data_IF_249773506015
#
_entry.id   IF_249773506015
#
_cell.length_a   1.000
_cell.length_b   1.000
_cell.length_c   1.000
_cell.angle_alpha   90.00
_cell.angle_beta   90.00
_cell.angle_gamma   90.00
#
_symmetry.space_group_name_H-M   'P 1'
#
loop_
_entity.id
_entity.type
_entity.pdbx_description
1 polymer ?
#
# COMPACT_ATOMS: atom_id res chain seq x y z
N UNK A 1 -7.62 -3.91 15.12
CA UNK A 1 -6.66 -2.67 14.98
C UNK A 1 -7.32 -1.59 15.72
N UNK A 2 -6.59 -0.84 16.61
CA UNK A 2 -6.81 0.75 17.26
C UNK A 2 -6.57 1.41 16.74
N UNK A 3 -6.87 2.98 17.03
CA UNK A 3 -6.47 4.05 16.44
C UNK A 3 -5.30 4.75 17.15
N UNK A 4 -5.05 3.84 18.43
CA UNK A 4 -3.77 4.65 19.36
C UNK A 4 -3.06 3.54 18.45
N UNK A 5 -3.02 1.94 18.16
CA UNK A 5 -2.10 1.71 17.56
C UNK A 5 -1.82 1.84 16.27
N UNK A 6 -2.79 2.81 15.22
CA UNK A 6 -2.08 2.81 14.03
C UNK A 6 -1.55 4.26 14.16
N UNK A 7 -1.79 4.95 15.70
CA UNK A 7 -0.66 6.54 15.40
C UNK A 7 0.51 6.10 16.14
N UNK A 8 0.82 4.73 16.59
CA UNK A 8 2.34 4.58 17.05
C UNK A 8 2.82 3.93 15.80
N UNK A 9 1.83 2.90 15.13
CA UNK A 9 2.79 2.73 14.14
C UNK A 9 3.08 3.87 13.22
N UNK A 10 2.33 4.86 12.78
CA UNK A 10 2.29 6.29 12.20
C UNK A 10 3.53 6.76 12.27
N UNK A 11 3.94 6.88 14.22
CA UNK A 11 5.03 7.65 14.65
C UNK A 11 6.37 7.14 14.39
N UNK A 12 6.56 5.45 14.44
CA UNK A 12 7.55 4.69 14.61
C UNK A 12 7.95 3.91 13.43
N UNK A 13 6.86 3.83 12.06
CA UNK A 13 7.27 3.57 10.45
C UNK A 13 8.58 4.03 10.04
N UNK A 14 9.26 3.50 9.42
CA UNK A 14 10.46 4.04 9.53
C UNK A 14 10.67 4.58 7.88
N UNK A 15 9.99 6.13 7.64
CA UNK A 15 9.04 6.19 6.42
C UNK A 15 10.85 6.43 5.33
N UNK A 16 11.41 7.36 5.79
CA UNK A 16 12.70 7.68 4.99
C UNK A 16 13.47 6.08 4.23
N UNK A 17 13.66 5.45 5.19
CA UNK A 17 14.39 4.26 5.33
C UNK A 17 13.18 3.39 3.92
N UNK A 18 12.56 3.32 4.35
CA UNK A 18 11.39 2.26 3.32
C UNK A 18 11.30 3.02 1.56
N UNK A 19 11.05 4.51 1.93
CA UNK A 19 11.64 5.20 0.54
C UNK A 19 12.22 4.96 -0.42
N UNK A 20 13.78 5.29 0.32
CA UNK A 20 14.98 4.88 0.30
C UNK A 20 14.61 3.69 -0.41
N UNK A 21 14.69 2.70 0.20
CA UNK A 21 15.04 1.22 -0.18
C UNK A 21 13.77 1.30 -1.60
N UNK A 22 12.77 1.53 -1.85
CA UNK A 22 12.10 1.70 -2.82
C UNK A 22 12.67 2.10 -3.76
N UNK A 23 13.76 3.09 -3.48
CA UNK A 23 14.42 3.95 -4.93
C UNK A 23 15.33 2.73 -5.77
N UNK A 24 16.30 2.59 -4.02
CA UNK A 24 16.96 1.56 -4.76
C UNK A 24 17.04 0.35 -5.67
N UNK A 25 15.66 -0.56 -4.72
CA UNK A 25 15.59 -1.88 -4.78
C UNK A 25 14.10 -1.72 -6.42
N UNK A 26 13.25 -0.47 -6.54
CA UNK A 26 12.36 -0.66 -7.19
C UNK A 26 11.82 -1.66 -6.85
N UNK A 27 10.28 -1.58 -7.40
CA UNK A 27 8.97 -2.12 -7.18
C UNK A 27 9.31 -3.45 -8.46
N UNK A 28 9.25 -4.58 -7.85
CA UNK A 28 8.45 -5.82 -8.80
C UNK A 28 7.73 -5.63 -9.16
N UNK A 29 6.92 -5.86 -10.01
CA UNK A 29 5.14 -5.48 -10.49
C UNK A 29 4.87 -7.07 -10.83
N UNK A 30 3.84 -7.53 -9.75
CA UNK A 30 3.23 -8.59 -10.07
C UNK A 30 1.93 -8.88 -10.27
N UNK A 31 1.20 -7.95 -10.07
CA UNK A 31 -0.36 -7.46 -11.00
C UNK A 31 -0.47 -6.06 -11.05
N UNK A 32 0.01 -6.17 -12.42
CA UNK A 32 -0.16 -5.14 -13.46
C UNK A 32 -1.56 -4.29 -13.32
N UNK A 33 -1.54 -3.04 -13.30
CA UNK A 33 -3.35 -2.69 -13.41
C UNK A 33 -4.57 -3.36 -14.26
N UNK A 34 -5.28 -3.48 -14.17
CA UNK A 34 -6.58 -3.82 -14.80
C UNK A 34 -6.20 -5.46 -15.15
N UNK A 35 -5.23 -6.62 -14.15
CA UNK A 35 -5.35 -7.49 -14.68
C UNK A 35 -6.03 -8.37 -13.23
N UNK A 36 -6.61 -9.60 -13.73
CA UNK A 36 -6.92 -10.33 -12.56
C UNK A 36 -6.22 -11.09 -11.30
N UNK A 37 -6.58 -11.40 -10.71
CA UNK A 37 -6.28 -12.34 -9.60
C UNK A 37 -6.03 -13.94 -9.86
N UNK A 38 -4.69 -14.25 -9.83
CA UNK A 38 -4.79 -15.29 -10.51
C UNK A 38 -5.66 -16.70 -10.09
N UNK A 39 -5.97 -16.78 -8.08
CA UNK A 39 -6.64 -17.43 -8.17
C UNK A 39 -8.22 -16.92 -8.05
N UNK A 40 -8.29 -15.40 -8.39
CA UNK A 40 -9.94 -15.12 -8.34
C UNK A 40 -10.22 -13.82 -9.09
N UNK A 41 -10.30 -15.04 -9.78
CA UNK A 41 -10.42 -13.83 -11.54
C UNK A 41 -11.52 -12.77 -11.42
N UNK A 42 -12.33 -12.76 -10.47
CA UNK A 42 -13.40 -12.10 -10.43
C UNK A 42 -12.80 -10.36 -9.99
N UNK A 43 -11.71 -10.36 -9.23
CA UNK A 43 -10.87 -9.73 -8.53
C UNK A 43 -9.98 -9.06 -9.45
N UNK A 44 -10.17 -7.46 -10.01
CA UNK A 44 -9.34 -6.94 -10.32
C UNK A 44 -8.58 -5.93 -9.99
N UNK A 45 -7.06 -5.78 -10.05
CA UNK A 45 -6.33 -4.70 -9.52
C UNK A 45 -6.27 -3.33 -10.12
N UNK A 46 -6.95 -2.53 -9.70
CA UNK A 46 -7.58 -1.31 -9.72
C UNK A 46 -6.15 -0.53 -9.91
N UNK A 47 -4.86 -0.78 -9.37
CA UNK A 47 -3.42 -0.52 -9.44
C UNK A 47 -2.36 -1.27 -9.92
N UNK A 48 -1.61 -1.09 -10.25
CA UNK A 48 -0.16 -1.54 -10.65
C UNK A 48 -0.40 -1.96 -9.01
N UNK A 49 0.56 -3.04 -8.56
CA UNK A 49 1.08 -4.04 -7.77
C UNK A 49 1.87 -4.87 -7.43
N UNK A 50 2.63 -4.86 -6.71
CA UNK A 50 4.19 -5.99 -6.65
C UNK A 50 4.61 -5.92 -5.08
N UNK A 51 5.92 -5.92 -5.03
CA UNK A 51 6.50 -6.28 -4.22
C UNK A 51 8.02 -5.70 -3.94
N UNK A 52 8.71 -4.96 -2.69
CA UNK A 52 10.14 -4.66 -3.08
C UNK A 52 11.20 -6.18 -2.65
N UNK A 53 11.53 -6.38 -3.28
CA UNK A 53 12.82 -7.49 -3.35
C UNK A 53 13.50 -7.48 -2.31
N UNK A 54 14.12 -8.54 -1.58
CA UNK A 54 15.18 -8.71 -0.25
C UNK A 54 14.59 -7.61 0.93
N UNK A 55 13.20 -7.85 1.12
CA UNK A 55 13.09 -7.28 1.94
C UNK A 55 12.11 -9.06 2.70
N UNK A 56 11.22 -8.66 3.77
CA UNK A 56 10.84 -9.65 4.33
C UNK A 56 9.64 -8.95 5.56
N UNK A 57 8.03 -9.49 5.04
CA UNK A 57 7.00 -9.03 5.90
C UNK A 57 6.75 -10.10 6.90
N UNK A 58 5.62 -9.75 7.92
CA UNK A 58 5.34 -10.54 8.99
C UNK A 58 4.85 -12.38 8.54
N UNK A 59 4.83 -12.23 7.77
CA UNK A 59 4.26 -13.62 7.13
C UNK A 59 5.50 -14.33 6.56
N UNK A 60 6.81 -13.82 5.85
CA UNK A 60 7.36 -14.16 5.66
C UNK A 60 7.95 -14.22 4.01
N UNK A 61 7.00 -13.12 3.50
CA UNK A 61 7.30 -13.03 2.17
C UNK A 61 7.67 -11.22 2.01
N UNK A 62 7.82 -10.82 1.10
CA UNK A 62 8.40 -9.95 0.74
C UNK A 62 7.35 -8.55 0.89
N UNK A 63 7.87 -7.61 1.09
CA UNK A 63 6.60 -6.49 1.42
C UNK A 63 5.83 -6.04 0.26
N UNK A 64 4.45 -5.97 0.37
CA UNK A 64 3.69 -5.90 -0.79
C UNK A 64 3.81 -3.95 -1.06
N UNK A 65 3.42 -3.43 -2.41
CA UNK A 65 3.32 -2.67 -2.59
C UNK A 65 2.54 -1.86 -3.66
N UNK A 66 1.67 -1.05 -3.53
CA UNK A 66 0.47 -0.59 -4.43
C UNK A 66 1.48 0.81 -5.06
N UNK A 67 1.50 1.00 -6.59
CA UNK A 67 2.13 1.40 -7.34
C UNK A 67 1.46 2.58 -8.03
N UNK A 68 1.09 3.80 -7.52
CA UNK A 68 0.47 4.57 -8.04
C UNK A 68 1.06 5.96 -9.22
N UNK A 69 0.63 6.56 -9.87
CA UNK A 69 1.15 7.91 -10.62
C UNK A 69 1.18 9.48 -10.21
N UNK A 70 1.01 9.40 -9.40
CA UNK A 70 1.10 11.02 -8.50
C UNK A 70 1.99 11.55 -8.44
N UNK A 71 2.69 11.24 -7.49
CA UNK A 71 3.70 12.19 -7.04
C UNK A 71 5.18 10.88 -7.12
N UNK A 72 5.87 11.32 -6.81
CA UNK A 72 7.66 10.43 -6.72
C UNK A 72 7.88 10.28 -5.16
N UNK A 73 7.17 9.85 -4.29
CA UNK A 73 7.36 9.74 -3.21
C UNK A 73 6.26 8.71 -2.26
N UNK A 74 7.12 8.26 -1.13
CA UNK A 74 6.16 7.22 -0.69
C UNK A 74 5.12 8.07 0.30
N UNK A 75 3.68 7.78 0.42
CA UNK A 75 2.46 8.67 0.51
C UNK A 75 1.84 8.29 1.59
N UNK A 76 1.99 6.58 2.26
CA UNK A 76 1.14 5.92 3.12
C UNK A 76 1.76 4.46 3.23
N UNK A 77 0.91 4.00 3.94
CA UNK A 77 0.46 2.19 4.02
C UNK A 77 -0.70 2.20 4.42
N UNK A 78 -0.86 1.02 4.36
CA UNK A 78 -2.61 0.33 4.33
C UNK A 78 -2.00 -1.21 5.63
N UNK A 79 -2.30 -1.20 7.06
CA UNK A 79 -2.54 -2.26 7.40
C UNK A 79 -3.30 -2.65 7.46
N UNK A 80 -3.32 -4.40 7.25
CA UNK A 80 -4.17 -5.12 7.07
C UNK A 80 -4.76 -5.85 8.01
N UNK A 81 -5.61 -6.84 8.26
CA UNK A 81 -5.75 -7.99 9.29
C UNK A 81 -6.45 -8.73 8.09
N UNK A 82 -5.61 -10.29 8.13
CA UNK A 82 -6.31 -11.25 7.22
C UNK A 82 -6.95 -11.96 8.10
N UNK A 83 -8.11 -12.10 8.21
CA UNK A 83 -9.23 -12.91 9.29
C UNK A 83 -8.81 -14.29 9.00
N UNK A 84 -8.81 -14.88 7.62
CA UNK A 84 -8.81 -16.53 6.97
C UNK A 84 -6.87 -16.58 7.46
N UNK A 85 -6.11 -16.16 7.33
CA UNK A 85 -4.43 -16.45 7.61
C UNK A 85 -4.25 -15.86 9.13
N UNK A 86 -5.04 -15.28 9.55
CA UNK A 86 -4.87 -14.49 11.11
C UNK A 86 -4.07 -13.69 11.09
N UNK A 87 -3.18 -13.19 10.15
CA UNK A 87 -2.20 -12.10 10.29
C UNK A 87 -2.16 -10.76 9.67
N UNK A 88 -1.44 -9.73 10.28
CA UNK A 88 -1.53 -8.88 9.67
C UNK A 88 -0.09 -8.02 9.15
N UNK A 89 -0.50 -7.74 8.29
CA UNK A 89 0.74 -7.20 7.38
C UNK A 89 0.68 -5.76 7.01
N UNK A 90 1.36 -5.29 6.08
CA UNK A 90 1.57 -3.55 5.31
C UNK A 90 1.58 -4.16 4.29
N UNK A 91 0.95 -2.85 3.37
CA UNK A 91 1.03 -2.57 1.97
C UNK A 91 1.93 -1.20 1.77
N UNK A 92 2.05 -1.13 1.13
CA UNK A 92 3.26 0.33 1.49
C UNK A 92 1.79 1.42 -0.34
N UNK A 93 2.11 2.46 -0.07
CA UNK A 93 1.42 3.67 -1.11
C UNK A 93 2.37 4.30 -1.67
N UNK A 94 2.79 3.98 -3.15
CA UNK A 94 4.39 3.79 -3.47
C UNK A 94 3.66 4.81 -4.64
N UNK A 95 3.46 6.45 -4.46
CA UNK A 95 3.83 7.38 -6.27
C UNK A 95 2.39 7.39 -6.01
N UNK A 96 1.44 7.13 -4.85
CA UNK A 96 -0.30 7.35 -5.17
C UNK A 96 -0.88 8.55 -4.80
N UNK A 97 -1.30 9.09 -6.65
CA UNK A 97 -1.97 10.28 -5.58
C UNK A 97 -3.72 10.21 -5.16
N UNK A 98 -4.04 11.18 -4.38
CA UNK A 98 -5.37 11.17 -3.30
C UNK A 98 -6.24 9.64 -3.92
N UNK A 99 -6.98 10.06 -5.18
CA UNK A 99 -7.53 8.89 -5.82
C UNK A 99 -7.21 7.53 -5.73
N UNK A 100 -5.74 7.41 -5.79
CA UNK A 100 -5.32 6.18 -5.75
C UNK A 100 -5.19 5.37 -4.86
N UNK A 101 -4.92 6.28 -3.35
CA UNK A 101 -5.35 6.33 -2.40
C UNK A 101 -6.09 5.56 -2.16
N UNK A 102 -7.42 6.46 -2.52
CA UNK A 102 -8.71 5.66 -2.30
C UNK A 102 -8.86 4.46 -2.83
N UNK A 103 -8.54 4.15 -3.95
CA UNK A 103 -8.56 2.60 -5.13
C UNK A 103 -8.11 2.11 -4.49
N UNK A 104 -7.17 2.10 -3.66
CA UNK A 104 -6.08 1.11 -2.43
C UNK A 104 -6.80 0.19 -1.47
N UNK A 105 -7.14 1.90 -0.59
CA UNK A 105 -8.32 1.60 0.27
C UNK A 105 -9.45 0.46 -0.16
N UNK A 106 -9.97 1.31 -0.97
CA UNK A 106 -11.20 0.45 -1.32
C UNK A 106 -11.42 -0.99 -1.81
N UNK A 107 -10.11 -0.89 -2.55
CA UNK A 107 -9.63 -2.57 -3.46
C UNK A 107 -9.48 -3.71 -1.97
N UNK A 108 -8.69 -2.83 -0.91
CA UNK A 108 -8.31 -3.57 0.30
C UNK A 108 -9.38 -4.52 1.18
N UNK A 109 -10.42 -3.35 1.28
CA UNK A 109 -11.17 -3.79 1.89
C UNK A 109 -12.86 -3.97 0.98
N UNK A 110 -12.83 -4.80 -0.54
CA UNK A 110 -13.69 -4.53 -1.16
C UNK A 110 -14.49 -6.31 -0.66
N UNK A 111 -13.91 -7.15 0.62
CA UNK A 111 -14.72 -7.75 1.07
C UNK A 111 -14.88 -7.70 2.40
N UNK A 112 -15.00 -6.82 3.15
CA UNK A 112 -14.24 -6.98 4.76
C UNK A 112 -14.78 -7.95 5.57
N UNK A 113 -15.70 -9.02 5.31
CA UNK A 113 -15.59 -9.84 6.17
C UNK A 113 -14.04 -10.97 6.02
N UNK A 114 -13.46 -10.57 4.69
CA UNK A 114 -11.93 -11.77 4.62
C UNK A 114 -10.75 -10.54 5.24
N UNK A 115 -10.97 -9.44 4.54
CA UNK A 115 -9.35 -8.75 4.83
C UNK A 115 -10.05 -6.96 5.41
N UNK A 116 -9.41 -6.74 6.26
CA UNK A 116 -9.84 -5.50 6.44
C UNK A 116 -8.67 -4.75 6.24
N UNK A 117 -8.49 -3.31 5.90
CA UNK A 117 -7.53 -2.15 6.17
C UNK A 117 -7.70 -0.97 6.40
N UNK A 118 -6.61 -0.90 7.77
CA UNK A 118 -6.74 0.97 8.12
C UNK A 118 -6.14 1.85 7.41
N UNK A 119 -6.19 2.85 6.71
CA UNK A 119 -5.10 3.80 6.39
C UNK A 119 -3.93 4.36 7.20
N UNK A 120 -2.95 4.43 6.81
CA UNK A 120 -1.96 4.96 7.64
C UNK A 120 -1.17 5.81 6.37
N UNK A 121 -1.43 7.53 6.87
CA UNK A 121 -1.08 8.19 6.15
C UNK A 121 0.13 9.18 6.30
N UNK A 122 1.61 9.06 5.47
CA UNK A 122 2.58 9.43 6.10
C UNK A 122 2.00 11.01 5.85
N UNK A 123 1.96 11.86 4.82
CA UNK A 123 1.04 12.94 4.53
C UNK A 123 -0.41 13.36 4.80
N UNK A 124 -1.39 14.06 5.49
CA UNK A 124 -2.35 14.00 5.59
C UNK A 124 -3.15 14.52 4.00
N UNK A 125 -4.25 13.67 3.83
CA UNK A 125 -4.69 13.72 2.50
C UNK A 125 -5.10 15.01 2.18
N UNK A 126 -5.50 16.14 2.54
CA UNK A 126 -5.82 17.45 2.20
C UNK A 126 -4.59 18.18 1.81
N UNK A 127 -2.95 17.80 2.51
CA UNK A 127 -1.67 18.14 1.78
C UNK A 127 -1.21 17.27 0.41
N UNK A 128 -1.36 15.86 0.89
CA UNK A 128 -1.44 15.05 -0.93
C UNK A 128 -2.29 15.80 -1.89
N UNK A 129 -3.76 16.11 -1.67
CA UNK A 129 -4.46 16.50 -2.50
C UNK A 129 -3.53 18.00 -3.50
N UNK A 130 -2.95 18.66 -2.30
CA UNK A 130 -2.02 20.15 -2.87
C UNK A 130 -0.94 19.80 -3.62
N UNK A 131 -0.19 18.57 -3.51
CA UNK A 131 0.95 18.09 -3.94
C UNK A 131 0.68 18.21 -5.39
N UNK A 132 1.45 18.80 -6.33
CA UNK A 132 1.21 18.49 -7.87
C UNK A 132 1.98 16.94 -8.31
N UNK A 133 1.04 16.56 -9.10
CA UNK A 133 1.89 15.55 -10.09
C UNK A 133 3.12 16.06 -10.55
N UNK A 134 3.86 14.67 -10.79
CA UNK A 134 5.41 14.94 -10.85
C UNK A 134 5.17 15.32 -12.79
N UNK A 135 5.72 15.98 -13.21
CA UNK A 135 5.20 16.23 -14.84
C UNK A 135 6.51 15.09 -15.14
N UNK A 136 6.34 13.87 -16.04
CA UNK A 136 7.01 13.20 -16.78
C UNK A 136 7.04 14.07 -17.89
#
# INVERSE_FOLDING_TARGET
MTDAYLSILKKRFSWDLWEQLIRIEGVTLDRPRRTAHPKYPEIIYPLDYGFIRNTTSSDGAEVDVFMGSGVDHLVGLIATTDYRQGDREIKLLWRCCPSEVYMAHGFINFDTSKLKGRLVMRYPMKTLWNMQPVKH
#
